data_IF_889337267147
#
_entry.id   IF_889337267147
#
_cell.length_a   1.000
_cell.length_b   1.000
_cell.length_c   1.000
_cell.angle_alpha   90.00
_cell.angle_beta   90.00
_cell.angle_gamma   90.00
#
_symmetry.space_group_name_H-M   'P 1'
#
loop_
_entity.id
_entity.type
_entity.pdbx_description
1 polymer ?
#
# COMPACT_ATOMS: atom_id res chain seq x y z
N UNK A 1 -22.79 41.55 -1.91
CA UNK A 1 -23.35 40.44 -1.37
C UNK A 1 -23.00 39.10 -2.00
N UNK A 2 -21.67 38.73 -1.95
CA UNK A 2 -21.62 36.95 -1.92
C UNK A 2 -21.40 36.61 -0.90
N UNK A 3 -21.88 35.36 -0.65
CA UNK A 3 -21.74 34.64 0.35
C UNK A 3 -20.61 33.87 0.71
N UNK A 4 -19.99 33.25 1.62
CA UNK A 4 -18.81 32.83 2.33
C UNK A 4 -19.18 31.15 2.46
N UNK A 5 -18.92 30.57 1.48
CA UNK A 5 -19.44 28.84 2.13
C UNK A 5 -18.38 28.15 2.39
N UNK A 6 -17.53 28.63 2.88
CA UNK A 6 -16.53 27.75 3.65
C UNK A 6 -17.21 26.92 5.06
N UNK A 7 -18.27 26.26 4.65
CA UNK A 7 -19.18 25.29 5.20
C UNK A 7 -17.74 24.24 5.94
N UNK A 8 -17.67 24.42 7.21
CA UNK A 8 -17.40 22.86 8.01
C UNK A 8 -17.91 21.79 7.15
N UNK A 9 -16.87 20.92 6.46
CA UNK A 9 -16.84 19.26 6.37
C UNK A 9 -15.77 18.95 7.31
N UNK A 10 -16.00 18.76 8.50
CA UNK A 10 -15.43 17.76 9.19
C UNK A 10 -15.91 16.28 8.59
N UNK A 11 -14.71 15.98 7.89
CA UNK A 11 -14.95 14.68 7.24
C UNK A 11 -15.63 13.59 8.42
N UNK A 12 -17.00 13.38 8.20
CA UNK A 12 -16.83 12.09 8.52
C UNK A 12 -16.45 10.94 8.20
N UNK A 13 -15.58 9.77 8.84
CA UNK A 13 -14.47 9.44 8.21
C UNK A 13 -14.94 8.25 7.13
N UNK A 14 -15.00 8.43 5.85
CA UNK A 14 -16.22 7.31 4.80
C UNK A 14 -15.12 6.18 5.26
N UNK A 15 -15.78 5.04 5.78
CA UNK A 15 -15.40 3.45 5.70
C UNK A 15 -14.84 3.47 4.69
N UNK A 16 -13.38 3.06 4.58
CA UNK A 16 -12.64 3.05 3.12
C UNK A 16 -13.33 1.90 2.28
N UNK A 17 -13.01 2.22 0.88
CA UNK A 17 -13.90 0.95 0.22
C UNK A 17 -12.55 0.03 0.15
N UNK A 18 -12.57 -0.91 0.63
CA UNK A 18 -11.54 -2.25 0.21
C UNK A 18 -12.17 -3.18 -0.03
N UNK A 19 -11.80 -4.25 -1.09
CA UNK A 19 -9.97 -3.55 -1.18
C UNK A 19 -9.74 -2.28 -2.93
N UNK A 20 -8.50 -1.24 -1.40
CA UNK A 20 -8.34 -0.63 -2.57
C UNK A 20 -6.89 -0.67 -3.38
N UNK A 21 -7.00 -0.39 -4.53
CA UNK A 21 -5.78 -0.75 -5.73
C UNK A 21 -5.07 1.18 -5.86
N UNK A 22 -4.03 1.14 -5.09
CA UNK A 22 -2.82 2.26 -5.79
C UNK A 22 -1.76 1.99 -7.17
N UNK A 23 -2.44 2.56 -7.93
CA UNK A 23 -1.47 1.97 -9.59
C UNK A 23 -0.10 2.85 -9.35
N UNK A 24 0.76 3.10 -9.73
CA UNK A 24 1.87 4.16 -10.02
C UNK A 24 1.90 4.97 -11.00
N UNK A 25 2.09 5.74 -11.24
CA UNK A 25 2.59 6.81 -12.69
C UNK A 25 2.70 6.31 -13.74
N UNK A 26 3.79 5.52 -13.67
CA UNK A 26 4.48 4.70 -14.95
C UNK A 26 3.33 3.64 -15.91
N UNK A 27 1.84 3.31 -15.00
CA UNK A 27 0.90 3.13 -15.86
C UNK A 27 1.22 1.51 -15.95
N UNK A 28 2.19 1.22 -15.76
CA UNK A 28 2.56 0.00 -15.52
C UNK A 28 1.56 -1.35 -14.32
N UNK A 29 1.14 -2.38 -15.16
CA UNK A 29 0.02 -3.12 -14.20
C UNK A 29 0.76 -4.27 -13.56
N UNK A 30 2.48 -3.88 -13.53
CA UNK A 30 2.82 -4.40 -12.73
C UNK A 30 3.25 -3.44 -11.00
N UNK A 31 2.90 -2.76 -11.66
CA UNK A 31 3.25 -1.01 -10.15
C UNK A 31 1.73 -1.16 -9.72
N UNK A 32 1.15 -2.10 -8.94
CA UNK A 32 0.24 -1.43 -7.92
C UNK A 32 0.69 -2.17 -6.82
N UNK A 33 -0.18 -1.12 -5.50
CA UNK A 33 -0.08 -1.95 -4.11
C UNK A 33 -2.09 -2.28 -4.24
N UNK A 34 -1.83 -3.13 -3.54
CA UNK A 34 -3.35 -3.71 -3.45
C UNK A 34 -3.44 -3.72 -1.66
N UNK A 35 -4.75 -3.23 -1.18
CA UNK A 35 -5.00 -2.57 0.54
C UNK A 35 -5.86 -4.17 0.92
N UNK A 36 -5.54 -4.63 1.64
CA UNK A 36 -7.32 -5.68 1.95
C UNK A 36 -7.17 -5.27 3.51
N UNK A 37 -8.15 -5.87 3.88
CA UNK A 37 -8.84 -5.53 5.44
C UNK A 37 -9.24 -7.14 5.99
N UNK A 38 -8.63 -7.92 5.99
CA UNK A 38 -9.23 -8.69 6.88
C UNK A 38 -9.79 -8.85 8.59
N UNK A 39 -11.06 -9.24 8.37
CA UNK A 39 -11.95 -8.58 9.31
C UNK A 39 -11.70 -10.06 10.38
N UNK A 40 -11.27 -11.30 10.43
CA UNK A 40 -11.04 -12.64 11.06
C UNK A 40 -9.91 -12.07 11.58
N UNK A 41 -9.10 -11.61 11.42
CA UNK A 41 -7.66 -11.47 12.18
C UNK A 41 -7.53 -9.72 12.27
N UNK A 42 -8.47 -8.75 12.06
CA UNK A 42 -8.13 -7.54 12.16
C UNK A 42 -7.10 -6.87 12.15
N UNK A 43 -6.34 -7.11 10.75
CA UNK A 43 -5.35 -6.48 9.62
C UNK A 43 -5.17 -6.30 9.09
N UNK A 44 -4.68 -5.35 8.27
CA UNK A 44 -4.50 -4.99 7.13
C UNK A 44 -3.53 -5.04 6.63
N UNK A 45 -3.44 -5.65 5.20
CA UNK A 45 -2.46 -6.06 4.50
C UNK A 45 -2.38 -5.62 2.91
N UNK A 46 -1.06 -5.31 2.70
CA UNK A 46 -0.53 -4.20 1.54
C UNK A 46 0.45 -5.40 1.09
N UNK A 47 -0.34 -5.87 -0.62
CA UNK A 47 0.34 -6.57 -1.10
C UNK A 47 0.86 -5.64 -2.41
N UNK A 48 1.98 -5.63 -2.69
CA UNK A 48 3.08 -5.29 -3.36
C UNK A 48 3.57 -5.67 -4.58
N UNK A 49 2.81 -5.80 -5.61
CA UNK A 49 3.26 -6.47 -7.01
C UNK A 49 4.39 -5.90 -7.85
N UNK A 50 5.68 -5.47 -7.12
CA UNK A 50 6.85 -5.30 -7.50
C UNK A 50 8.20 -5.82 -6.68
N UNK A 51 9.21 -6.83 -7.10
CA UNK A 51 10.33 -6.23 -7.78
C UNK A 51 10.68 -6.85 -9.17
N UNK A 52 11.23 -5.36 -9.88
CA UNK A 52 11.70 -6.30 -11.43
C UNK A 52 13.33 -6.24 -10.99
N UNK A 53 14.00 -7.89 -10.61
CA UNK A 53 14.68 -8.17 -10.33
C UNK A 53 15.75 -8.27 -11.37
N UNK A 54 16.99 -7.60 -11.40
CA UNK A 54 17.74 -8.07 -12.26
C UNK A 54 17.91 -10.06 -12.74
N UNK A 55 18.41 -10.16 -14.01
CA UNK A 55 18.88 -11.80 -14.20
C UNK A 55 18.97 -12.64 -13.07
N UNK A 56 20.23 -12.05 -12.16
CA UNK A 56 21.13 -12.52 -11.85
C UNK A 56 20.78 -12.81 -10.56
N UNK A 57 19.95 -11.36 -9.84
CA UNK A 57 18.99 -11.80 -8.16
C UNK A 57 17.91 -12.55 -8.13
N UNK A 58 17.10 -12.76 -9.69
CA UNK A 58 16.38 -13.67 -9.93
C UNK A 58 16.95 -15.28 -10.07
N UNK A 59 17.73 -15.78 -10.51
CA UNK A 59 18.49 -16.33 -10.27
C UNK A 59 19.04 -16.94 -9.04
N UNK A 60 19.90 -16.19 -7.88
CA UNK A 60 19.71 -16.46 -6.55
C UNK A 60 18.61 -16.55 -5.88
N UNK A 61 17.66 -15.93 -6.17
CA UNK A 61 16.67 -16.28 -5.19
C UNK A 61 15.89 -17.50 -6.15
N UNK A 62 16.01 -17.95 -7.33
CA UNK A 62 15.46 -19.08 -7.52
C UNK A 62 16.05 -20.61 -7.10
N UNK A 63 17.21 -20.13 -7.15
CA UNK A 63 18.13 -21.20 -6.50
C UNK A 63 17.94 -21.16 -5.34
N UNK A 64 17.99 -20.56 -4.01
CA UNK A 64 17.88 -20.38 -2.72
C UNK A 64 16.26 -21.63 -2.58
N UNK A 65 15.44 -20.96 -3.33
CA UNK A 65 14.15 -21.41 -3.22
C UNK A 65 14.44 -23.00 -3.42
N UNK A 66 15.11 -23.66 -4.45
CA UNK A 66 15.05 -25.10 -4.78
C UNK A 66 15.97 -25.53 -3.49
N UNK A 67 16.49 -24.96 -2.78
CA UNK A 67 18.03 -25.51 -1.91
C UNK A 67 16.92 -25.45 -0.56
N UNK A 68 15.30 -25.31 -0.96
CA UNK A 68 14.27 -24.92 0.40
C UNK A 68 14.72 -23.99 1.74
N UNK A 69 15.80 -22.79 1.16
CA UNK A 69 15.94 -21.73 1.37
C UNK A 69 14.47 -20.65 1.60
N UNK A 70 13.55 -20.77 2.68
CA UNK A 70 12.02 -20.20 3.08
C UNK A 70 12.39 -18.37 3.46
N UNK A 71 12.32 -17.93 3.06
CA UNK A 71 12.59 -16.72 3.44
C UNK A 71 11.47 -16.57 4.99
N UNK A 72 11.90 -15.71 5.68
CA UNK A 72 11.01 -15.73 7.08
C UNK A 72 9.91 -14.24 6.97
N UNK A 73 9.88 -14.11 5.73
CA UNK A 73 8.20 -12.95 5.35
C UNK A 73 8.08 -13.60 4.44
N UNK A 74 8.04 -14.33 4.00
CA UNK A 74 7.91 -14.40 2.11
C UNK A 74 8.47 -13.99 1.50
N UNK A 75 7.93 -14.31 0.11
CA UNK A 75 9.44 -14.54 -1.36
C UNK A 75 8.35 -12.97 -1.90
N UNK A 76 6.98 -13.03 -1.42
CA UNK A 76 6.53 -11.85 -2.29
C UNK A 76 6.70 -10.50 -0.93
N UNK A 77 6.53 -9.14 -1.40
CA UNK A 77 6.84 -7.92 -0.86
C UNK A 77 4.97 -7.43 -0.45
N UNK A 78 4.75 -8.32 1.26
CA UNK A 78 3.72 -8.02 1.89
C UNK A 78 4.35 -7.69 3.39
N UNK A 79 3.09 -6.23 3.01
CA UNK A 79 3.23 -5.54 4.50
C UNK A 79 2.11 -5.72 5.05
N UNK A 80 2.22 -5.76 6.45
CA UNK A 80 0.77 -5.50 7.37
C UNK A 80 1.02 -4.93 8.28
N UNK A 81 -0.32 -4.09 7.89
CA UNK A 81 0.20 -2.58 8.69
C UNK A 81 -1.03 -2.70 10.15
N UNK A 82 0.00 -2.61 11.01
CA UNK A 82 -0.87 -2.39 12.66
C UNK A 82 -1.47 -0.62 12.48
N UNK A 83 -2.24 -0.88 13.62
CA UNK A 83 -2.53 0.19 13.88
C UNK A 83 -1.40 1.73 14.48
N UNK A 84 -0.68 1.04 14.81
CA UNK A 84 0.34 2.17 15.03
C UNK A 84 0.89 2.84 14.09
N UNK A 85 0.63 2.44 12.74
CA UNK A 85 0.93 3.23 11.40
C UNK A 85 -0.19 4.17 11.14
N UNK A 86 -1.08 4.03 11.56
CA UNK A 86 -2.49 4.73 11.16
C UNK A 86 -2.11 6.41 11.22
N UNK A 87 -1.15 6.77 12.16
CA UNK A 87 -0.70 8.17 12.08
C UNK A 87 0.64 8.70 10.75
N UNK A 88 1.21 7.74 10.73
CA UNK A 88 2.39 7.71 9.66
C UNK A 88 1.37 7.82 8.45
N UNK A 89 0.74 6.89 8.08
CA UNK A 89 -0.65 6.89 6.90
C UNK A 89 -1.33 8.34 6.56
N UNK A 90 -1.89 8.34 7.41
CA UNK A 90 -2.32 10.16 8.24
C UNK A 90 -1.41 11.03 7.00
N UNK A 91 -0.05 11.39 8.09
CA UNK A 91 0.59 12.26 7.66
C UNK A 91 1.18 12.52 6.01
N UNK A 92 1.14 11.18 5.47
CA UNK A 92 1.73 10.92 4.20
C UNK A 92 0.67 11.39 3.58
N UNK A 93 -0.83 10.99 3.76
CA UNK A 93 -1.85 11.49 2.77
C UNK A 93 -2.12 13.08 2.50
N UNK A 94 -1.61 13.33 3.71
CA UNK A 94 -1.42 15.60 4.05
C UNK A 94 -0.55 15.46 2.80
N UNK A 95 0.42 15.27 3.05
CA UNK A 95 1.41 15.30 2.39
C UNK A 95 1.37 15.24 0.68
N UNK A 96 1.02 14.16 0.34
CA UNK A 96 0.54 13.89 -0.67
C UNK A 96 -0.52 15.22 -1.70
N UNK A 97 -1.16 15.30 -0.39
CA UNK A 97 -2.74 16.62 -0.59
C UNK A 97 -2.25 17.89 -0.79
N UNK A 98 -0.75 18.16 -0.37
CA UNK A 98 -0.47 19.28 -0.61
C UNK A 98 0.64 19.33 -2.08
N UNK A 99 0.92 18.78 -2.11
CA UNK A 99 1.39 18.31 -3.55
C UNK A 99 0.93 18.63 -5.10
N UNK A 100 -0.52 18.43 -4.76
CA UNK A 100 -1.43 18.15 -6.27
C UNK A 100 -1.52 19.40 -6.02
N UNK A 101 -1.19 20.43 -6.27
CA UNK A 101 -1.46 21.99 -6.37
C UNK A 101 -0.51 22.40 -7.32
#
# INVERSE_FOLDING_TARGET
MKANIYTNVSPAIAKPMLPAVLICDCSSREHQIIIEHDNEDNLTYCHIHLVKHGFWRRLKAGLKYIFGYKCRYGQWDEFILKPEHANHLRELSELLSQHSR
#
